data_IF_296913498195
#
_entry.id   IF_296913498195
#
_cell.length_a   1.000
_cell.length_b   1.000
_cell.length_c   1.000
_cell.angle_alpha   90.00
_cell.angle_beta   90.00
_cell.angle_gamma   90.00
#
_symmetry.space_group_name_H-M   'P 1'
#
loop_
_entity.id
_entity.type
_entity.pdbx_description
1 polymer ?
#
# COMPACT_ATOMS: atom_id res chain seq x y z
N UNK A 1 17.74 -11.29 21.77
CA UNK A 1 17.48 -11.68 20.29
C UNK A 1 16.48 -10.73 20.14
N UNK A 2 16.83 -9.93 19.04
CA UNK A 2 15.90 -8.86 18.68
C UNK A 2 14.75 -9.55 18.16
N UNK A 3 13.49 -9.03 18.76
CA UNK A 3 12.30 -9.84 17.84
C UNK A 3 12.02 -9.53 16.52
N UNK A 4 11.88 -10.54 15.50
CA UNK A 4 11.24 -10.60 14.24
C UNK A 4 10.17 -9.77 13.74
N UNK A 5 10.20 -8.39 13.47
CA UNK A 5 9.04 -8.02 13.49
C UNK A 5 8.32 -8.93 12.50
N UNK A 6 6.87 -9.19 12.66
CA UNK A 6 6.26 -10.24 11.98
C UNK A 6 5.15 -9.22 10.97
N UNK A 7 4.53 -8.73 9.74
CA UNK A 7 3.38 -8.34 9.19
C UNK A 7 2.27 -8.11 10.41
N UNK A 8 1.89 -9.10 10.82
CA UNK A 8 0.92 -8.85 12.05
C UNK A 8 0.92 -7.93 13.22
N UNK A 9 2.71 -7.29 13.54
CA UNK A 9 3.03 -6.56 14.57
C UNK A 9 2.62 -5.31 13.88
N UNK A 10 2.47 -5.19 12.41
CA UNK A 10 1.57 -3.94 11.87
C UNK A 10 -0.08 -3.84 11.72
N UNK A 11 -0.82 -5.11 11.75
CA UNK A 11 -1.59 -5.15 11.50
C UNK A 11 -2.88 -4.50 12.70
N UNK A 12 -3.80 -3.89 12.55
CA UNK A 12 -4.57 -2.94 13.13
C UNK A 12 -5.48 -4.54 13.70
N UNK A 13 -6.79 -3.62 14.39
CA UNK A 13 -7.51 -4.80 14.91
C UNK A 13 -8.15 -5.83 13.98
N UNK A 14 -7.91 -5.81 12.25
CA UNK A 14 -8.46 -6.49 11.47
C UNK A 14 -7.01 -7.77 10.84
N UNK A 15 -7.21 -8.57 10.85
CA UNK A 15 -5.65 -9.25 10.43
C UNK A 15 -6.00 -9.78 8.52
N UNK A 16 -6.96 -9.78 8.63
CA UNK A 16 -7.53 -10.51 7.44
C UNK A 16 -8.87 -9.89 6.70
N UNK A 17 -9.00 -9.26 5.85
CA UNK A 17 -9.65 -8.88 4.62
C UNK A 17 -11.11 -9.35 4.76
N UNK A 18 -11.53 -10.48 5.00
CA UNK A 18 -12.81 -11.00 5.67
C UNK A 18 -13.04 -11.21 7.58
N UNK A 19 -12.15 -10.76 7.62
CA UNK A 19 -12.94 -9.65 9.36
C UNK A 19 -13.21 -8.70 9.53
N UNK A 20 -13.15 -7.56 8.53
CA UNK A 20 -13.02 -6.48 8.31
C UNK A 20 -14.32 -6.36 7.89
N UNK A 21 -15.63 -5.60 8.66
CA UNK A 21 -17.33 -5.34 9.10
C UNK A 21 -17.70 -4.97 7.47
N UNK A 22 -18.21 -5.50 6.62
CA UNK A 22 -18.95 -4.83 5.08
C UNK A 22 -18.55 -3.48 5.15
N UNK A 23 -19.58 -2.52 6.32
CA UNK A 23 -19.71 -1.43 6.18
C UNK A 23 -18.44 -0.19 6.32
N UNK A 24 -16.55 -1.04 7.09
CA UNK A 24 -15.64 -0.50 7.41
C UNK A 24 -14.94 -0.82 6.08
N UNK A 25 -15.25 -2.13 5.16
CA UNK A 25 -14.57 -1.89 3.92
C UNK A 25 -14.08 -0.78 3.13
N UNK A 26 -13.54 -0.33 2.39
CA UNK A 26 -12.66 0.52 1.65
C UNK A 26 -13.54 0.76 0.26
N UNK A 27 -14.37 -0.49 -0.23
CA UNK A 27 -15.05 -0.10 -1.46
C UNK A 27 -16.38 0.73 -0.95
N UNK A 28 -17.14 0.42 0.30
CA UNK A 28 -18.13 1.67 0.76
C UNK A 28 -17.88 2.75 0.34
N UNK A 29 -16.31 3.49 0.52
CA UNK A 29 -15.89 4.69 0.49
C UNK A 29 -15.85 5.23 -1.21
N UNK A 30 -15.72 4.71 -2.26
CA UNK A 30 -15.99 5.18 -3.55
C UNK A 30 -16.48 6.03 -3.97
N UNK A 31 -17.42 6.32 -3.57
CA UNK A 31 -17.89 8.07 -3.97
C UNK A 31 -17.54 8.92 -3.24
N UNK A 32 -16.88 8.48 -2.55
CA UNK A 32 -15.88 9.73 -1.34
C UNK A 32 -14.73 10.04 -2.16
N UNK A 33 -13.72 9.45 -2.54
CA UNK A 33 -12.74 9.56 -3.75
C UNK A 33 -12.81 9.48 -5.36
N UNK A 34 -14.20 9.62 -5.95
CA UNK A 34 -14.53 9.98 -7.16
C UNK A 34 -13.77 11.05 -7.33
N UNK A 35 -13.07 11.28 -8.41
CA UNK A 35 -12.06 12.30 -9.13
C UNK A 35 -10.94 13.35 -7.79
N UNK A 36 -11.28 12.39 -7.13
CA UNK A 36 -10.01 13.21 -5.52
C UNK A 36 -8.92 12.48 -6.15
N UNK A 37 -8.10 13.51 -6.22
CA UNK A 37 -5.81 13.16 -5.85
C UNK A 37 -5.97 13.11 -5.05
N UNK A 38 -5.94 12.20 -4.46
CA UNK A 38 -5.45 11.82 -3.00
C UNK A 38 -4.13 11.47 -2.67
N UNK A 39 -3.73 11.02 -3.62
CA UNK A 39 -1.82 10.62 -4.28
C UNK A 39 -1.03 12.39 -3.85
N UNK A 40 -2.04 13.37 -4.43
CA UNK A 40 -1.61 14.78 -4.55
C UNK A 40 -1.24 15.30 -3.02
N UNK A 41 -2.79 14.99 -2.64
CA UNK A 41 -2.71 15.43 -0.92
C UNK A 41 -1.39 15.10 -0.24
N UNK A 42 -1.21 13.58 -0.31
CA UNK A 42 -0.37 12.91 0.41
C UNK A 42 0.69 13.31 0.30
N UNK A 43 0.84 13.34 -0.91
CA UNK A 43 2.33 14.37 -1.66
C UNK A 43 2.83 15.57 -1.13
N UNK A 44 1.72 16.48 -0.86
CA UNK A 44 1.96 17.56 -0.02
C UNK A 44 2.63 17.63 0.97
N UNK A 45 2.28 16.58 1.98
CA UNK A 45 2.65 16.44 3.23
C UNK A 45 4.23 16.02 3.84
N UNK A 46 4.90 15.54 2.42
CA UNK A 46 6.09 14.93 2.09
C UNK A 46 7.20 16.06 1.99
N UNK A 47 8.08 16.79 2.57
CA UNK A 47 9.19 17.03 1.98
C UNK A 47 10.26 16.32 1.19
N UNK A 48 10.11 16.63 -0.47
CA UNK A 48 11.28 15.72 -0.68
C UNK A 48 11.70 16.55 -2.00
N UNK A 49 13.41 16.50 -2.23
CA UNK A 49 14.19 17.05 -3.42
C UNK A 49 13.72 16.34 -4.43
N UNK A 50 13.24 17.03 -5.53
CA UNK A 50 13.40 17.26 -6.90
C UNK A 50 13.19 15.82 -7.82
N UNK A 51 14.79 15.23 -7.65
CA UNK A 51 14.72 13.70 -8.26
C UNK A 51 14.04 12.40 -7.45
N UNK A 52 13.64 12.84 -6.23
CA UNK A 52 12.94 11.76 -5.63
C UNK A 52 11.35 12.18 -5.53
N UNK A 53 11.24 13.40 -6.17
CA UNK A 53 9.42 13.91 -6.07
C UNK A 53 9.28 12.99 -7.67
N UNK A 54 10.73 13.11 -8.90
CA UNK A 54 9.83 12.68 -9.88
C UNK A 54 9.72 11.02 -10.06
N UNK A 55 10.74 10.50 -8.89
CA UNK A 55 10.88 9.11 -8.83
C UNK A 55 9.30 8.42 -8.25
N UNK A 56 8.74 9.12 -7.19
CA UNK A 56 7.48 9.37 -6.27
C UNK A 56 6.46 9.49 -7.55
N UNK A 57 6.60 10.02 -8.37
CA UNK A 57 5.44 10.44 -9.66
C UNK A 57 5.18 9.40 -10.39
N UNK A 58 6.47 8.54 -10.69
CA UNK A 58 6.44 7.79 -11.82
C UNK A 58 5.71 6.29 -10.92
N UNK A 59 6.02 6.52 -9.74
CA UNK A 59 5.58 5.11 -8.77
C UNK A 59 4.16 5.29 -8.31
N UNK A 60 3.58 6.34 -8.22
CA UNK A 60 2.28 6.35 -8.26
C UNK A 60 1.17 6.37 -9.08
N UNK A 61 2.09 6.98 -10.68
CA UNK A 61 1.28 6.79 -11.73
C UNK A 61 1.16 5.35 -11.81
N UNK A 62 2.15 4.79 -11.94
CA UNK A 62 1.92 2.85 -12.14
C UNK A 62 1.43 2.25 -11.38
N UNK A 63 0.74 2.77 -9.90
CA UNK A 63 0.25 2.11 -8.90
C UNK A 63 -1.56 2.56 -9.15
N UNK A 64 -1.65 4.08 -9.60
CA UNK A 64 -2.68 4.35 -10.35
C UNK A 64 -3.34 3.13 -11.49
N UNK A 65 -2.61 3.56 -12.66
CA UNK A 65 -2.85 2.42 -13.65
C UNK A 65 -2.91 1.01 -13.45
N UNK A 66 -2.72 0.40 -12.34
CA UNK A 66 -2.90 -1.04 -11.84
C UNK A 66 -4.22 -1.05 -11.27
N UNK A 67 -4.24 0.17 -10.25
CA UNK A 67 -5.39 0.08 -9.11
C UNK A 67 -6.53 0.35 -10.32
N UNK A 68 -7.06 1.29 -11.77
CA UNK A 68 -8.05 1.40 -12.44
C UNK A 68 -8.38 0.24 -13.29
N UNK A 69 -6.88 -0.20 -13.73
CA UNK A 69 -7.13 -2.08 -14.52
C UNK A 69 -8.38 -2.89 -13.84
N UNK A 70 -8.33 -2.52 -12.26
CA UNK A 70 -8.76 -3.32 -11.56
C UNK A 70 -10.64 -2.44 -10.98
N UNK A 71 -10.78 -1.77 -11.86
CA UNK A 71 -12.02 -0.79 -11.55
C UNK A 71 -11.82 -0.18 -10.10
N UNK A 72 -10.56 -0.01 -9.58
CA UNK A 72 -10.50 1.11 -8.27
C UNK A 72 -10.08 1.96 -8.17
N UNK A 73 -10.14 3.10 -7.59
CA UNK A 73 -9.78 4.11 -6.97
C UNK A 73 -8.66 3.58 -6.42
N UNK A 74 -7.11 4.33 -6.42
CA UNK A 74 -6.03 4.27 -5.73
C UNK A 74 -5.67 3.97 -4.31
N UNK A 75 -6.66 4.40 -3.76
CA UNK A 75 -6.70 4.52 -2.27
C UNK A 75 -7.37 3.71 -2.32
N UNK A 76 -8.17 2.95 -2.62
CA UNK A 76 -9.38 1.96 -2.13
C UNK A 76 -9.34 0.28 -2.59
N UNK A 77 -7.71 0.23 -2.55
CA UNK A 77 -6.68 -1.58 -3.07
C UNK A 77 -7.52 -1.92 -2.39
N UNK A 78 -7.70 -3.64 -2.48
CA UNK A 78 -7.69 -4.78 -1.61
C UNK A 78 -6.04 -5.29 -1.15
N UNK A 79 -6.16 -6.18 -0.34
CA UNK A 79 -5.11 -6.78 -0.28
C UNK A 79 -4.44 -7.39 -1.48
N UNK A 80 -5.63 -8.20 -1.91
CA UNK A 80 -5.04 -8.66 -3.33
C UNK A 80 -4.50 -7.96 -4.62
N UNK A 81 -4.77 -6.59 -4.83
CA UNK A 81 -4.30 -5.60 -5.43
C UNK A 81 -2.76 -5.59 -5.33
N UNK A 82 -2.65 -5.28 -4.31
CA UNK A 82 -1.22 -5.32 -3.30
C UNK A 82 -0.58 -6.59 -3.92
N UNK A 83 -1.20 -7.88 -3.71
CA UNK A 83 -0.61 -8.84 -4.44
C UNK A 83 0.10 -9.05 -6.16
N UNK A 84 -0.82 -8.79 -6.72
CA UNK A 84 -0.85 -8.91 -7.93
C UNK A 84 0.48 -7.78 -8.28
N UNK A 85 0.33 -6.22 -7.07
CA UNK A 85 0.97 -5.61 -8.20
C UNK A 85 2.61 -5.98 -7.62
N UNK A 86 2.70 -6.50 -6.48
CA UNK A 86 4.21 -6.94 -5.86
C UNK A 86 4.48 -7.87 -6.96
N UNK A 87 3.89 -9.34 -6.94
CA UNK A 87 4.01 -9.97 -8.35
C UNK A 87 4.78 -9.17 -9.96
N UNK A 88 3.88 -8.62 -10.42
CA UNK A 88 4.41 -7.45 -11.06
C UNK A 88 5.99 -7.19 -10.70
N UNK A 89 6.39 -6.50 -10.44
CA UNK A 89 6.96 -5.76 -9.51
C UNK A 89 8.25 -6.65 -9.04
N UNK A 90 8.24 -7.97 -8.96
CA UNK A 90 9.31 -9.12 -8.60
C UNK A 90 9.67 -9.40 -9.96
N UNK A 91 8.74 -9.82 -11.04
CA UNK A 91 9.07 -9.91 -12.34
C UNK A 91 9.52 -8.95 -13.38
N UNK A 92 9.41 -7.52 -12.67
CA UNK A 92 10.20 -6.62 -13.44
C UNK A 92 11.41 -5.64 -12.97
N UNK A 93 11.50 -6.24 -11.73
CA UNK A 93 12.76 -5.54 -10.66
C UNK A 93 13.52 -6.29 -9.82
N UNK A 94 14.67 -6.05 -9.53
CA UNK A 94 15.29 -6.70 -8.23
C UNK A 94 14.31 -5.96 -7.48
N UNK A 95 14.58 -7.41 -6.07
CA UNK A 95 13.69 -7.30 -4.88
C UNK A 95 14.11 -6.01 -4.30
N UNK A 96 15.60 -5.32 -4.20
CA UNK A 96 15.75 -4.25 -3.85
C UNK A 96 15.11 -2.78 -4.21
N UNK A 97 14.84 -2.99 -5.44
CA UNK A 97 14.27 -2.37 -6.29
C UNK A 97 12.70 -1.97 -6.60
N UNK A 98 12.03 -2.99 -6.22
CA UNK A 98 10.74 -3.53 -6.04
C UNK A 98 10.41 -3.14 -4.12
N UNK A 99 11.25 -3.01 -3.42
CA UNK A 99 11.10 -2.70 -1.51
C UNK A 99 10.40 -1.42 -1.79
N UNK A 100 11.71 -0.21 -2.33
CA UNK A 100 11.70 0.36 -3.09
C UNK A 100 10.73 1.27 -3.28
N UNK A 101 9.42 0.50 -4.03
CA UNK A 101 8.56 1.07 -4.65
C UNK A 101 7.42 0.93 -3.59
N UNK A 102 7.19 -0.35 -3.40
CA UNK A 102 6.40 -0.83 -2.51
C UNK A 102 6.45 0.24 -1.49
N UNK A 103 7.16 0.25 -0.39
CA UNK A 103 7.35 1.16 0.69
C UNK A 103 6.87 2.77 0.61
N UNK A 104 6.97 3.36 -0.93
CA UNK A 104 5.99 4.70 -1.27
C UNK A 104 5.02 4.36 -0.65
N UNK A 105 3.94 3.28 -1.66
CA UNK A 105 2.53 3.19 -1.45
C UNK A 105 2.41 2.77 -0.49
N UNK A 106 2.92 1.91 0.44
CA UNK A 106 2.64 1.52 1.98
C UNK A 106 2.60 2.74 2.57
N UNK A 107 3.53 3.86 2.41
CA UNK A 107 3.48 4.49 3.33
C UNK A 107 2.61 5.96 3.18
N UNK A 108 1.72 6.23 2.00
CA UNK A 108 0.74 6.75 1.31
C UNK A 108 -0.45 6.16 2.21
N UNK A 109 -0.53 4.33 1.97
CA UNK A 109 -1.52 3.68 3.52
C UNK A 109 -1.64 3.79 4.64
N UNK A 110 -0.35 4.50 5.12
CA UNK A 110 -0.46 4.31 6.37
C UNK A 110 -0.86 5.92 6.92
N UNK A 111 -0.37 6.74 6.10
CA UNK A 111 -1.09 8.03 6.03
C UNK A 111 -2.54 7.97 6.06
N UNK A 112 -3.66 7.65 5.05
CA UNK A 112 -4.53 7.76 5.34
C UNK A 112 -5.44 6.55 6.30
N UNK A 113 -4.61 5.95 6.74
CA UNK A 113 -4.90 5.31 8.49
C UNK A 113 -4.72 6.37 9.42
N UNK A 114 -4.11 6.95 9.40
CA UNK A 114 -4.03 8.21 10.70
C UNK A 114 -4.67 9.56 10.32
N UNK A 115 -4.82 9.92 9.12
CA UNK A 115 -5.50 11.29 7.92
C UNK A 115 -6.95 11.60 8.66
N UNK A 116 -7.58 12.61 9.51
CA UNK A 116 -8.66 12.38 9.67
C UNK A 116 -9.98 12.53 8.72
N UNK A 117 -9.79 12.73 7.10
CA UNK A 117 -10.40 12.88 6.44
C UNK A 117 -10.71 11.92 5.95
N UNK A 118 -9.57 10.94 5.88
CA UNK A 118 -9.98 9.31 5.20
C UNK A 118 -10.42 8.32 5.96
N UNK A 119 -11.06 7.90 5.81
CA UNK A 119 -12.48 6.65 6.83
C UNK A 119 -11.56 5.44 6.73
N UNK A 120 -9.89 5.20 6.55
CA UNK A 120 -8.94 3.95 6.33
C UNK A 120 -9.23 3.36 8.10
N UNK A 121 -9.62 2.05 8.16
CA UNK A 121 -9.47 1.31 9.18
C UNK A 121 -8.54 0.00 9.01
N UNK A 122 -7.76 0.08 8.08
CA UNK A 122 -6.69 -0.86 8.19
C UNK A 122 -5.73 -0.58 6.43
N UNK A 123 -4.81 -1.12 6.72
CA UNK A 123 -3.56 -0.96 5.22
C UNK A 123 -3.72 -2.23 4.75
N UNK A 124 -3.95 -2.31 3.29
CA UNK A 124 -4.10 -3.50 2.40
C UNK A 124 -2.82 -3.90 1.93
N UNK A 125 -1.46 -2.97 2.27
CA UNK A 125 -0.56 -3.25 1.98
C UNK A 125 0.15 -4.52 3.59
N UNK A 126 -0.13 -4.40 4.71
CA UNK A 126 0.04 -4.91 5.59
C UNK A 126 -1.06 -6.33 5.45
N UNK A 127 -1.77 -6.00 5.35
CA UNK A 127 -2.81 -7.49 4.90
C UNK A 127 -2.39 -8.48 3.85
N UNK A 128 -1.79 -8.13 2.73
CA UNK A 128 -1.42 -8.60 1.62
C UNK A 128 0.00 -9.48 2.14
N UNK A 129 0.97 -8.94 3.14
CA UNK A 129 2.32 -9.90 3.34
C UNK A 129 2.00 -10.39 4.69
N UNK A 130 0.45 -10.60 5.03
CA UNK A 130 0.64 -12.07 5.94
C UNK A 130 0.70 -13.51 5.43
N UNK A 131 0.62 -13.43 4.35
CA UNK A 131 0.21 -14.62 3.72
C UNK A 131 2.22 -15.11 3.68
N UNK A 132 2.47 -16.65 4.06
CA UNK A 132 3.71 -16.44 4.07
C UNK A 132 4.42 -16.73 2.74
N UNK A 133 4.00 -17.17 1.47
CA UNK A 133 4.15 -17.29 0.39
C UNK A 133 3.72 -16.45 -0.72
N UNK A 134 3.62 -15.33 -0.52
CA UNK A 134 3.11 -14.38 -1.22
C UNK A 134 4.61 -13.83 -1.88
N UNK A 135 4.30 -12.92 -2.98
CA UNK A 135 5.27 -12.10 -3.52
C UNK A 135 5.22 -10.92 -2.45
N UNK A 136 4.31 -10.13 -1.72
CA UNK A 136 4.49 -9.53 -0.91
C UNK A 136 4.91 -9.61 0.14
N UNK A 137 4.77 -10.80 0.95
CA UNK A 137 5.71 -11.08 1.97
C UNK A 137 6.99 -11.17 1.47
N UNK A 138 7.88 -11.23 0.36
CA UNK A 138 9.28 -11.33 -0.29
C UNK A 138 9.74 -10.11 -0.08
N UNK A 139 8.99 -8.82 -0.31
CA UNK A 139 9.07 -7.70 -0.63
C UNK A 139 8.83 -7.32 0.96
N UNK A 140 7.93 -7.33 1.42
CA UNK A 140 8.27 -7.11 3.52
C UNK A 140 9.46 -7.34 4.24
N UNK A 141 9.79 -8.75 3.36
CA UNK A 141 10.93 -9.47 4.69
C UNK A 141 11.89 -8.56 4.37
N UNK A 142 12.52 -7.97 2.64
CA UNK A 142 13.24 -7.58 2.58
C UNK A 142 13.44 -6.07 3.36
N UNK A 143 12.01 -5.29 3.45
CA UNK A 143 11.95 -4.34 4.24
C UNK A 143 12.35 -4.51 5.69
N UNK A 144 12.09 -5.65 6.03
CA UNK A 144 12.12 -5.95 7.56
C UNK A 144 13.86 -6.17 7.66
N UNK A 145 15.07 -6.29 6.55
CA UNK A 145 16.40 -6.66 6.91
C UNK A 145 16.91 -5.41 6.55
N UNK A 146 16.25 -4.37 5.98
CA UNK A 146 16.43 -2.82 5.81
C UNK A 146 16.42 -2.28 6.82
N UNK A 147 15.30 -2.61 7.70
CA UNK A 147 14.84 -1.71 8.84
C UNK A 147 15.59 -1.71 10.39
#
# INVERSE_FOLDING_TARGET
>A
MTKVKTPHDRLGVFKQLADVPNSRRLHQYASAYEGRDTWGSYRATVDLGERMSEEWARFSRRWKDHTEEHGRHHALARPNDVETWSVWMLDSFSVDRAYQHWNVIEGFYDWLKWHTEHPHTYNPFHMAAVEPESSTREIWSRKMEKA
#
